data_IF_835581044923
#
_entry.id   IF_835581044923
#
_cell.length_a   1.000
_cell.length_b   1.000
_cell.length_c   1.000
_cell.angle_alpha   90.00
_cell.angle_beta   90.00
_cell.angle_gamma   90.00
#
_symmetry.space_group_name_H-M   'P 1'
#
loop_
_entity.id
_entity.type
_entity.pdbx_description
1 polymer ?
#
# COMPACT_ATOMS: atom_id res chain seq x y z
N UNK A 1 14.52 8.20 17.86
CA UNK A 1 14.55 7.31 17.36
C UNK A 1 13.32 6.66 16.84
N UNK A 2 13.40 6.53 14.95
CA UNK A 2 12.18 6.53 14.69
C UNK A 2 11.48 5.11 14.59
N UNK A 3 10.83 5.29 15.80
CA UNK A 3 9.75 3.48 15.85
C UNK A 3 9.43 2.99 15.09
N UNK A 4 10.29 1.53 15.29
CA UNK A 4 10.47 0.79 14.33
C UNK A 4 9.47 -0.43 13.95
N UNK A 5 7.88 0.03 14.58
CA UNK A 5 6.62 -0.29 14.71
C UNK A 5 6.36 -1.00 13.64
N UNK A 6 7.06 -1.94 12.78
CA UNK A 6 6.15 -2.45 11.30
C UNK A 6 5.75 -3.60 12.00
N UNK A 7 5.99 -4.54 12.65
CA UNK A 7 5.85 -5.71 13.64
C UNK A 7 4.26 -5.49 14.09
N UNK A 8 4.38 -4.65 14.41
CA UNK A 8 3.23 -4.37 15.52
C UNK A 8 1.82 -3.65 14.17
N UNK A 9 2.59 -2.75 12.94
CA UNK A 9 1.75 -2.12 11.99
C UNK A 9 1.23 -3.72 11.30
N UNK A 10 1.85 -4.47 10.78
CA UNK A 10 1.66 -5.64 10.18
C UNK A 10 1.11 -6.51 10.83
N UNK A 11 0.45 -6.73 11.92
CA UNK A 11 0.18 -7.47 13.03
C UNK A 11 -1.54 -7.10 12.67
N UNK A 12 -1.32 -5.71 13.32
CA UNK A 12 -2.63 -4.71 13.28
C UNK A 12 -3.40 -4.68 11.73
N UNK A 13 -3.42 -5.16 11.06
CA UNK A 13 -3.59 -4.64 9.96
C UNK A 13 -3.55 -6.44 9.11
N UNK A 14 -2.81 -7.30 9.46
CA UNK A 14 -3.25 -8.03 9.13
C UNK A 14 -4.41 -9.00 10.32
N UNK A 15 -4.52 -8.38 11.48
CA UNK A 15 -6.02 -8.33 11.99
C UNK A 15 -7.36 -8.33 11.33
N UNK A 16 -7.19 -7.14 10.86
CA UNK A 16 -8.12 -5.81 10.33
C UNK A 16 -8.49 -6.99 9.19
N UNK A 17 -7.24 -7.08 7.97
CA UNK A 17 -7.88 -8.05 6.73
C UNK A 17 -8.54 -9.47 7.17
N UNK A 18 -8.36 -9.96 8.48
CA UNK A 18 -8.69 -11.23 9.20
C UNK A 18 -10.40 -10.99 8.86
N UNK A 19 -10.63 -9.74 9.55
CA UNK A 19 -12.31 -9.47 9.69
C UNK A 19 -13.03 -8.87 8.42
N UNK A 20 -12.09 -7.47 7.71
CA UNK A 20 -12.58 -6.93 6.61
C UNK A 20 -11.25 -7.46 5.24
N UNK A 21 -11.52 -8.13 4.45
CA UNK A 21 -10.36 -8.78 3.37
C UNK A 21 -10.76 -7.94 2.24
N UNK A 22 -11.63 -6.87 2.14
CA UNK A 22 -11.63 -5.66 1.40
C UNK A 22 -11.06 -4.43 1.35
N UNK A 23 -10.36 -4.29 2.87
CA UNK A 23 -9.86 -3.06 3.54
C UNK A 23 -8.80 -2.75 3.01
N UNK A 24 -8.98 -2.08 1.95
CA UNK A 24 -7.39 -1.34 1.07
C UNK A 24 -6.91 -0.54 1.89
N UNK A 25 -6.72 0.10 3.16
CA UNK A 25 -6.37 0.54 4.24
C UNK A 25 -5.14 -0.34 4.17
N UNK A 26 -5.86 -1.51 4.84
CA UNK A 26 -4.53 -2.82 5.66
C UNK A 26 -4.01 -3.29 4.80
N UNK A 27 -4.53 -3.65 3.00
CA UNK A 27 -3.45 -3.69 2.01
C UNK A 27 -2.54 -3.17 2.04
N UNK A 28 -2.93 -1.97 1.94
CA UNK A 28 -1.62 -0.69 2.19
C UNK A 28 -0.64 -0.63 3.10
N UNK A 29 -1.39 -1.05 4.62
CA UNK A 29 -0.02 -0.79 5.25
C UNK A 29 0.87 -2.08 4.95
N UNK A 30 0.40 -3.11 5.04
CA UNK A 30 1.08 -4.07 4.65
C UNK A 30 2.31 -4.49 3.49
N UNK A 31 1.66 -3.43 2.53
CA UNK A 31 2.45 -3.00 1.25
C UNK A 31 3.72 -2.46 1.82
N UNK A 32 3.74 -1.06 2.62
CA UNK A 32 4.87 -0.18 2.94
C UNK A 32 5.42 -1.39 4.10
N UNK A 33 5.06 -2.02 4.94
CA UNK A 33 5.74 -3.05 5.59
C UNK A 33 6.92 -3.59 5.13
N UNK A 34 6.13 -4.21 3.86
CA UNK A 34 7.03 -4.90 3.37
C UNK A 34 8.24 -4.40 2.55
N UNK A 35 7.40 -2.41 2.19
CA UNK A 35 8.98 -1.71 1.39
C UNK A 35 9.66 -1.27 1.89
N UNK A 36 9.20 -1.26 3.25
CA UNK A 36 10.06 -0.43 4.32
C UNK A 36 10.96 -1.54 5.11
N UNK A 37 10.72 -2.92 4.84
CA UNK A 37 12.08 -4.00 5.34
C UNK A 37 12.56 -4.47 4.00
N UNK A 38 12.40 -3.97 3.12
CA UNK A 38 12.97 -4.65 1.99
C UNK A 38 12.49 -6.35 1.31
N UNK A 39 11.12 -6.77 1.79
CA UNK A 39 11.01 -7.50 2.00
C UNK A 39 10.12 -7.86 0.66
N UNK A 40 10.40 -7.55 -0.43
CA UNK A 40 9.83 -7.43 -1.98
C UNK A 40 9.36 -8.26 -2.53
N UNK A 41 9.80 -9.63 -1.98
CA UNK A 41 9.15 -10.87 -3.18
C UNK A 41 8.03 -11.41 -2.27
N UNK A 42 7.78 -11.26 -0.89
CA UNK A 42 6.67 -11.45 0.52
C UNK A 42 5.54 -10.17 -0.05
N UNK A 43 5.81 -9.01 -0.03
CA UNK A 43 5.06 -7.85 -0.72
C UNK A 43 4.90 -8.20 -1.91
N UNK A 44 5.03 -8.55 -2.91
CA UNK A 44 4.48 -8.69 -4.07
C UNK A 44 3.52 -9.80 -4.50
N UNK A 45 3.86 -10.83 -3.46
CA UNK A 45 3.31 -12.43 -3.44
C UNK A 45 1.98 -11.93 -3.00
N UNK A 46 1.73 -10.54 -1.52
CA UNK A 46 0.55 -10.85 -0.93
C UNK A 46 -0.07 -9.71 -2.16
N UNK A 47 0.19 -8.81 -2.25
CA UNK A 47 -0.43 -8.15 -3.37
C UNK A 47 -1.23 -8.57 -4.49
N UNK A 48 -0.03 -9.39 -5.28
CA UNK A 48 -0.91 -10.11 -6.07
C UNK A 48 -2.07 -11.01 -5.41
N UNK A 49 -2.05 -11.84 -4.24
CA UNK A 49 -3.19 -12.72 -3.60
C UNK A 49 -4.00 -12.19 -3.46
N UNK A 50 -4.21 -10.62 -2.99
CA UNK A 50 -5.09 -9.76 -2.32
C UNK A 50 -5.43 -9.19 -3.56
N UNK A 51 -5.31 -8.91 -4.79
CA UNK A 51 -5.72 -7.88 -5.60
C UNK A 51 -6.96 -7.69 -5.67
N UNK A 52 -8.38 -8.97 -6.50
CA UNK A 52 -9.41 -9.16 -5.99
C UNK A 52 -9.74 -8.78 -4.51
N UNK A 53 -9.67 -8.20 -3.62
CA UNK A 53 -10.44 -7.59 -2.92
C UNK A 53 -10.14 -6.14 -2.31
N UNK A 54 -9.44 -5.72 -3.31
CA UNK A 54 -8.52 -3.76 -3.07
C UNK A 54 -8.97 -2.96 -4.70
N UNK A 55 -8.89 -3.66 -5.49
CA UNK A 55 -8.58 -3.49 -7.02
C UNK A 55 -10.06 -1.97 -7.29
N UNK A 56 -10.82 -2.41 -6.73
CA UNK A 56 -12.30 -1.66 -6.69
C UNK A 56 -12.51 -0.73 -5.62
N UNK A 57 -11.31 -0.28 -4.92
CA UNK A 57 -11.12 0.54 -3.98
C UNK A 57 -11.06 2.01 -4.57
N UNK A 58 -11.42 2.70 -5.72
CA UNK A 58 -10.65 3.65 -6.32
C UNK A 58 -9.44 3.71 -6.39
N UNK A 59 -8.86 5.09 -4.96
CA UNK A 59 -8.15 6.02 -5.00
C UNK A 59 -6.89 4.66 -4.12
N UNK A 60 -7.41 3.88 -3.41
CA UNK A 60 -6.87 3.10 -2.70
C UNK A 60 -6.47 1.94 -3.78
N UNK A 61 -6.56 1.75 -4.41
CA UNK A 61 -6.27 0.99 -5.67
C UNK A 61 -5.41 1.60 -6.36
N UNK A 62 -5.19 2.17 -6.54
CA UNK A 62 -4.46 3.24 -7.49
C UNK A 62 -2.80 3.33 -6.61
N UNK A 63 -3.30 3.53 -5.25
CA UNK A 63 -1.92 3.80 -4.41
C UNK A 63 -1.49 2.07 -4.09
N UNK A 64 -1.68 1.41 -4.02
CA UNK A 64 -1.58 -0.06 -4.13
C UNK A 64 -0.95 -0.64 -5.26
N UNK A 65 -1.26 -0.04 -6.25
CA UNK A 65 -1.05 -0.36 -7.60
C UNK A 65 0.55 0.16 -7.57
N UNK A 66 1.07 1.58 -7.24
CA UNK A 66 2.34 2.54 -6.90
C UNK A 66 3.12 1.50 -6.25
N UNK A 67 2.64 0.84 -4.90
CA UNK A 67 3.22 0.15 -4.33
C UNK A 67 3.92 -1.37 -4.54
N UNK A 68 3.20 -1.78 -5.66
CA UNK A 68 3.40 -3.33 -6.64
C UNK A 68 4.42 -3.09 -7.94
N UNK A 69 4.14 -2.00 -8.48
CA UNK A 69 4.95 -0.95 -9.55
C UNK A 69 6.30 -0.31 -8.96
N UNK A 70 6.57 -0.30 -7.66
CA UNK A 70 8.09 -0.21 -7.03
C UNK A 70 8.79 -1.21 -6.56
N UNK A 71 7.63 -2.41 -6.33
CA UNK A 71 8.70 -3.49 -6.26
C UNK A 71 8.94 -4.10 -7.21
N UNK A 72 8.29 -4.00 -8.61
CA UNK A 72 8.83 -3.91 -10.00
C UNK A 72 9.96 -3.65 -10.40
N UNK A 73 10.07 -2.41 -10.24
CA UNK A 73 11.46 -1.84 -10.29
C UNK A 73 12.65 -2.22 -9.17
N UNK A 74 11.99 -2.43 -8.22
CA UNK A 74 13.11 -2.71 -7.28
C UNK A 74 13.92 -4.28 -7.27
N UNK A 75 12.95 -5.29 -8.28
CA UNK A 75 13.15 -6.41 -9.28
C UNK A 75 13.92 -6.84 -10.12
N UNK A 76 13.92 -5.06 -10.52
CA UNK A 76 14.65 -4.99 -12.14
C UNK A 76 13.58 -5.28 -13.17
N UNK A 77 12.09 -5.51 -13.29
CA UNK A 77 11.21 -5.66 -13.78
C UNK A 77 10.31 -4.01 -14.32
N UNK A 78 11.06 -3.88 -15.06
CA UNK A 78 11.09 -1.97 -14.95
C UNK A 78 9.41 -2.10 -16.09
N UNK A 79 10.12 -2.85 -17.30
CA UNK A 79 8.32 -3.21 -18.30
C UNK A 79 7.15 -3.28 -17.72
N UNK A 80 7.16 -4.47 -16.38
CA UNK A 80 6.36 -4.58 -16.24
C UNK A 80 5.53 -3.55 -14.84
N UNK A 81 6.74 -3.19 -14.40
CA UNK A 81 6.21 -1.68 -13.58
C UNK A 81 5.69 -0.21 -14.50
N UNK A 82 6.34 -0.03 -15.56
CA UNK A 82 5.80 1.04 -16.47
C UNK A 82 4.12 0.21 -17.06
N UNK A 83 3.42 -0.87 -17.44
CA UNK A 83 2.82 -1.33 -17.68
C UNK A 83 1.50 -1.39 -16.08
N UNK A 84 1.96 -1.50 -15.29
CA UNK A 84 1.02 -1.09 -13.84
C UNK A 84 0.87 0.61 -14.05
N UNK A 85 1.96 1.08 -14.22
CA UNK A 85 2.01 2.74 -13.82
C UNK A 85 0.65 3.32 -15.30
N UNK A 86 1.09 2.85 -16.18
CA UNK A 86 -0.16 3.52 -17.62
C UNK A 86 -1.25 2.75 -17.36
N UNK A 87 -1.45 1.48 -17.05
CA UNK A 87 -2.85 1.03 -16.37
C UNK A 87 -3.53 1.24 -15.66
N UNK A 88 -2.77 1.73 -14.34
CA UNK A 88 -3.63 1.99 -12.59
C UNK A 88 -3.58 3.30 -12.36
N UNK A 89 -2.56 4.03 -12.69
CA UNK A 89 -1.61 5.08 -11.51
C UNK A 89 -2.00 6.25 -12.88
N UNK A 90 -1.64 6.39 -13.55
CA UNK A 90 -1.38 7.62 -14.85
C UNK A 90 -2.81 8.42 -14.83
N UNK A 91 -3.97 7.69 -14.53
CA UNK A 91 -5.07 8.37 -14.74
C UNK A 91 -5.51 8.77 -13.18
N UNK A 92 -4.78 9.26 -12.32
CA UNK A 92 -4.86 9.98 -10.87
C UNK A 92 -4.21 10.79 -10.40
N UNK A 93 -3.23 10.93 -11.12
CA UNK A 93 -1.62 11.45 -10.86
C UNK A 93 -1.51 12.64 -10.10
N UNK A 94 -3.10 13.25 -9.74
CA UNK A 94 -2.99 14.49 -8.70
C UNK A 94 -2.85 14.59 -7.32
N UNK A 95 -3.58 12.86 -6.95
CA UNK A 95 -3.24 12.56 -5.58
C UNK A 95 -2.16 11.60 -5.23
N UNK A 96 -1.54 11.63 -6.03
CA UNK A 96 -0.22 10.69 -5.48
C UNK A 96 1.05 11.47 -4.81
N UNK A 97 0.95 12.72 -5.13
CA UNK A 97 1.51 14.14 -4.34
C UNK A 97 1.04 14.33 -3.22
N UNK A 98 -0.12 14.40 -2.65
CA UNK A 98 -1.01 14.33 -1.33
C UNK A 98 -0.40 13.20 -0.68
N UNK A 99 -0.48 11.93 -0.99
CA UNK A 99 -0.40 10.90 -0.17
C UNK A 99 0.94 10.40 0.43
N UNK A 100 2.49 10.99 -0.23
CA UNK A 100 3.13 10.98 -0.16
C UNK A 100 3.70 11.78 1.17
N UNK A 101 3.02 13.12 0.85
CA UNK A 101 3.15 14.16 2.49
C UNK A 101 2.04 13.91 3.34
N UNK A 102 1.48 13.37 3.38
CA UNK A 102 0.50 12.54 4.05
C UNK A 102 1.18 11.17 5.18
N UNK A 103 1.93 10.87 4.50
CA UNK A 103 2.78 9.57 4.93
C UNK A 103 4.36 10.61 6.24
N UNK A 104 4.64 11.30 5.39
CA UNK A 104 5.72 11.76 6.36
C UNK A 104 4.90 12.59 7.37
N UNK A 105 3.43 13.14 7.20
CA UNK A 105 2.76 13.48 8.49
C UNK A 105 2.17 12.87 9.49
N UNK A 106 1.77 11.48 9.06
CA UNK A 106 0.86 10.28 9.60
C UNK A 106 2.23 9.60 10.57
N UNK A 107 3.47 9.32 10.53
CA UNK A 107 4.70 8.90 10.83
C UNK A 107 4.90 10.08 12.00
N UNK A 108 4.81 11.40 11.42
CA UNK A 108 4.89 12.78 12.58
C UNK A 108 3.69 12.33 13.65
N UNK A 109 2.93 11.95 13.19
CA UNK A 109 1.64 12.36 14.64
C UNK A 109 1.18 10.89 15.19
N UNK A 110 1.20 9.52 14.56
CA UNK A 110 0.92 8.48 15.90
C UNK A 110 -0.73 7.83 15.50
N UNK A 111 -1.20 8.79 14.73
CA UNK A 111 -2.87 8.90 15.15
C UNK A 111 -3.41 9.08 13.93
N UNK A 112 -4.18 7.82 13.51
CA UNK A 112 -5.19 8.46 12.92
C UNK A 112 -6.48 6.90 13.03
N UNK A 113 -7.44 7.30 13.70
CA UNK A 113 -8.91 6.43 13.79
C UNK A 113 -9.48 6.65 12.30
N UNK A 114 -10.04 5.20 11.73
CA UNK A 114 -10.61 5.42 10.63
C UNK A 114 -11.96 6.26 11.00
N UNK A 115 -12.60 7.00 9.88
CA UNK A 115 -13.57 7.42 9.62
C UNK A 115 -14.53 6.30 8.74
N UNK A 116 -15.48 5.70 9.68
CA UNK A 116 -16.60 4.77 9.53
C UNK A 116 -17.55 5.79 8.16
N UNK A 117 -17.65 5.26 6.77
CA UNK A 117 -18.59 5.98 5.72
C UNK A 117 -19.86 5.48 6.17
N UNK A 118 -20.67 6.45 6.65
CA UNK A 118 -22.29 5.81 6.38
C UNK A 118 -22.88 6.41 4.90
#
# INVERSE_FOLDING_TARGET
>A
METNFYDQALKLAKEALSVEPTDAWSVHTVAHVHEMRAEIKDGMEFMKNTEGHWKDSDMLACHNYWHWALYLIEKGDYEAALTIYDSHVSTLTLFMVWCCSCLLSLLACGLCVCPSQS
#
